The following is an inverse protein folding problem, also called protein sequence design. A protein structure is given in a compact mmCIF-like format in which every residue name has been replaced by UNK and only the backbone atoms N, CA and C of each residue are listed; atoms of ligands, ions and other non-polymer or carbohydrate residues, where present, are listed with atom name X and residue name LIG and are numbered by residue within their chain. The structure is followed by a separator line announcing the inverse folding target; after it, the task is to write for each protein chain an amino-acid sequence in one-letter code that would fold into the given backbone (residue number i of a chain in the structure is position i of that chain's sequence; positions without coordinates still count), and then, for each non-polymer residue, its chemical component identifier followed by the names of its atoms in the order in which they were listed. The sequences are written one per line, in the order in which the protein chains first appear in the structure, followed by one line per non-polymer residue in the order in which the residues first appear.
data_IF_007611956737
#
_entry.id   IF_007611956737
#
_cell.length_a   1.000
_cell.length_b   1.000
_cell.length_c   1.000
_cell.angle_alpha   90.00
_cell.angle_beta   90.00
_cell.angle_gamma   90.00
#
_symmetry.space_group_name_H-M   'P 1'
#
loop_
_entity.id
_entity.type
_entity.pdbx_description
1 polymer ?
#
# COMPACT_ATOMS: atom_id res chain seq x y z
N UNK A 1 -6.14 -11.27 5.07
CA UNK A 1 -6.21 -11.96 6.09
C UNK A 1 -7.70 -12.90 6.26
N UNK A 2 -8.69 -12.29 5.62
CA UNK A 2 -10.07 -13.30 5.50
C UNK A 2 -10.22 -13.93 4.70
N UNK A 3 -9.67 -13.80 3.41
CA UNK A 3 -9.85 -14.42 2.33
C UNK A 3 -8.58 -15.21 2.05
N UNK A 4 -7.49 -15.27 2.50
CA UNK A 4 -6.50 -16.30 2.92
C UNK A 4 -6.76 -17.11 4.29
N UNK A 5 -7.62 -17.52 4.55
CA UNK A 5 -8.52 -18.80 5.29
C UNK A 5 -9.01 -19.77 4.11
N UNK A 6 -9.10 -19.45 3.14
CA UNK A 6 -9.18 -20.66 1.90
C UNK A 6 -8.24 -21.11 1.65
N UNK A 7 -7.13 -21.62 1.93
CA UNK A 7 -6.20 -22.25 2.08
C UNK A 7 -6.40 -23.40 2.41
N UNK A 8 -7.08 -23.61 3.68
CA UNK A 8 -7.07 -24.75 4.75
C UNK A 8 -8.34 -25.64 3.83
N UNK A 9 -9.00 -25.11 2.71
CA UNK A 9 -10.34 -26.03 1.91
C UNK A 9 -9.23 -26.46 0.87
N UNK A 10 -8.48 -26.27 0.39
CA UNK A 10 -7.54 -27.19 -0.78
C UNK A 10 -6.55 -28.44 -0.71
N UNK A 11 -7.03 -29.08 0.16
CA UNK A 11 -6.82 -30.17 0.50
C UNK A 11 -4.82 -30.52 0.96
N UNK A 12 -4.35 -29.75 0.83
CA UNK A 12 -2.79 -29.93 0.89
C UNK A 12 -2.13 -30.07 2.63
N UNK A 13 -0.86 -30.55 2.35
CA UNK A 13 -0.31 -31.07 3.26
C UNK A 13 0.17 -29.88 4.67
N UNK A 14 0.41 -29.98 5.71
CA UNK A 14 -0.09 -29.23 7.19
C UNK A 14 1.09 -27.98 6.40
N UNK A 15 2.38 -28.54 6.08
CA UNK A 15 3.65 -27.78 5.85
C UNK A 15 3.03 -26.54 4.46
N UNK A 16 2.37 -27.26 3.36
CA UNK A 16 1.54 -26.43 2.19
C UNK A 16 1.07 -25.62 2.68
N UNK A 17 0.09 -25.98 3.64
CA UNK A 17 -0.73 -24.85 4.06
C UNK A 17 -0.43 -23.40 4.84
N UNK A 18 0.52 -24.39 5.67
CA UNK A 18 1.36 -22.96 6.56
C UNK A 18 1.70 -22.45 5.27
N UNK A 19 2.96 -22.52 4.31
CA UNK A 19 3.37 -21.76 3.27
C UNK A 19 2.69 -20.74 2.73
N UNK A 20 1.47 -21.47 2.07
CA UNK A 20 0.45 -20.76 1.03
C UNK A 20 -0.53 -20.01 2.11
N UNK A 21 -0.68 -20.02 3.04
CA UNK A 21 -1.33 -18.55 4.36
C UNK A 21 -0.42 -17.59 4.10
N UNK A 22 0.90 -17.80 4.35
CA UNK A 22 1.74 -16.51 4.28
C UNK A 22 1.87 -15.62 3.05
N UNK A 23 1.78 -16.82 2.31
CA UNK A 23 1.91 -15.98 0.78
C UNK A 23 1.19 -15.25 0.64
N UNK A 24 0.04 -15.48 1.03
CA UNK A 24 -2.00 -15.16 0.64
C UNK A 24 -1.76 -13.93 1.46
N UNK A 25 -1.09 -13.76 2.24
CA UNK A 25 -1.35 -12.29 3.38
C UNK A 25 0.14 -11.65 3.24
N UNK A 26 0.82 -12.27 2.15
CA UNK A 26 2.40 -11.51 2.06
C UNK A 26 2.33 -9.77 1.45
N UNK A 27 1.12 -9.64 0.54
CA UNK A 27 0.70 -8.31 0.02
C UNK A 27 0.60 -7.43 1.55
N UNK A 28 -0.54 -7.66 2.52
CA UNK A 28 -0.83 -6.92 3.58
C UNK A 28 -0.10 -7.01 4.70
N UNK A 29 1.32 -7.81 4.74
CA UNK A 29 2.56 -8.14 5.79
C UNK A 29 3.11 -6.88 4.91
N UNK A 30 3.92 -6.54 4.25
CA UNK A 30 4.63 -5.78 3.56
C UNK A 30 3.99 -3.74 3.80
N UNK A 31 2.39 -4.09 3.85
CA UNK A 31 1.96 -2.77 3.69
C UNK A 31 1.87 -2.53 5.57
N UNK A 32 2.10 -3.37 5.92
CA UNK A 32 1.73 -3.18 7.96
C UNK A 32 3.59 -3.03 8.27
N UNK A 33 4.38 -3.45 7.39
CA UNK A 33 5.84 -3.27 7.72
C UNK A 33 6.29 -1.52 7.09
N UNK A 34 5.70 -1.53 5.97
CA UNK A 34 5.93 0.09 5.50
C UNK A 34 5.16 0.54 6.75
N UNK A 35 3.73 0.71 7.03
CA UNK A 35 3.22 1.44 8.08
C UNK A 35 4.15 1.38 9.45
N UNK A 36 4.69 0.13 9.94
CA UNK A 36 5.69 0.49 10.91
C UNK A 36 6.69 1.30 10.74
N UNK A 37 7.56 1.26 9.48
CA UNK A 37 8.65 1.82 9.44
C UNK A 37 8.07 3.42 9.18
N UNK A 38 6.88 3.46 8.87
CA UNK A 38 6.25 5.22 8.56
C UNK A 38 5.79 5.84 10.10
N UNK A 39 5.84 5.26 10.73
CA UNK A 39 5.53 6.01 12.66
C UNK A 39 7.11 6.84 13.13
N UNK A 40 7.79 6.18 12.36
CA UNK A 40 9.21 6.68 12.74
C UNK A 40 9.58 8.00 11.93
N UNK A 41 9.73 7.36 10.47
CA UNK A 41 9.79 8.30 9.20
C UNK A 41 8.76 8.88 8.64
N UNK A 42 7.87 9.71 8.90
CA UNK A 42 7.01 10.08 8.34
C UNK A 42 6.87 10.04 6.76
N UNK A 43 7.82 10.98 6.22
CA UNK A 43 8.55 10.40 4.78
C UNK A 43 8.37 9.67 4.15
N UNK A 44 8.62 8.46 4.60
CA UNK A 44 9.05 6.97 4.33
C UNK A 44 7.81 6.63 3.39
N UNK A 45 6.76 6.90 4.34
CA UNK A 45 4.82 6.30 4.20
C UNK A 45 4.90 7.45 3.32
N UNK A 46 4.60 8.68 3.39
CA UNK A 46 4.20 9.42 2.54
C UNK A 46 5.17 8.86 0.68
N UNK A 47 5.88 8.67 0.79
CA UNK A 47 6.46 8.52 -0.87
C UNK A 47 6.03 7.00 -1.12
N UNK A 48 6.42 6.17 -0.26
CA UNK A 48 5.58 4.82 -0.22
C UNK A 48 4.26 4.71 -1.11
N UNK A 49 3.73 5.13 0.23
CA UNK A 49 1.94 4.77 -0.24
C UNK A 49 1.80 5.72 -1.93
N UNK A 50 2.64 6.33 -2.22
CA UNK A 50 2.48 7.56 -3.44
C UNK A 50 2.77 6.89 -4.44
N UNK A 51 3.92 6.21 -4.38
CA UNK A 51 4.45 5.61 -5.64
C UNK A 51 4.18 4.37 -6.00
N UNK A 52 3.58 3.82 -4.90
CA UNK A 52 2.67 2.48 -5.20
C UNK A 52 1.66 2.43 -5.54
N UNK A 53 0.66 3.42 -5.60
CA UNK A 53 -0.67 3.77 -6.02
C UNK A 53 0.01 4.48 -7.34
N UNK A 54 0.70 5.06 -8.20
CA UNK A 54 1.18 5.36 -8.89
C UNK A 54 1.72 4.21 -9.78
N UNK A 55 2.52 3.30 -9.61
CA UNK A 55 3.16 2.25 -10.18
C UNK A 55 1.72 1.14 -10.51
N UNK A 56 0.79 1.31 -9.43
CA UNK A 56 -0.28 0.13 -9.86
C UNK A 56 -1.54 0.85 -10.41
N UNK A 57 -1.21 2.06 -11.38
CA UNK A 57 -1.99 2.60 -12.15
C UNK A 57 -1.34 2.55 -12.91
N UNK A 58 -0.15 2.86 -13.16
CA UNK A 58 0.59 2.48 -14.59
C UNK A 58 0.37 0.93 -15.13
N UNK A 59 0.74 -0.01 -14.17
CA UNK A 59 0.71 -1.40 -14.51
C UNK A 59 -0.67 -1.65 -15.23
N UNK A 60 -2.11 -1.04 -14.42
CA UNK A 60 -3.35 -1.40 -15.08
C UNK A 60 -2.80 -0.52 -16.30
N UNK A 61 -3.00 0.52 -16.39
CA UNK A 61 -2.97 0.88 -17.92
C UNK A 61 -2.37 0.47 -19.06
N UNK A 62 -1.27 -0.05 -18.45
CA UNK A 62 -0.08 -0.76 -19.33
C UNK A 62 -0.87 -2.14 -19.81
N UNK A 63 -1.58 -2.79 -18.78
CA UNK A 63 -1.66 -4.24 -18.92
C UNK A 63 -2.83 -4.37 -18.98
N UNK A 64 -3.85 -3.82 -18.65
CA UNK A 64 -5.32 -4.28 -18.60
C UNK A 64 -5.80 -4.19 -20.09
N UNK A 65 -5.98 -4.85 -20.53
CA UNK A 65 -6.19 -4.95 -22.30
C UNK A 65 -8.09 -4.63 -22.04
N UNK A 66 -8.22 -3.06 -21.57
CA UNK A 66 -9.34 -3.08 -20.96
C UNK A 66 -10.02 -1.81 -22.39
N UNK A 67 -10.83 -1.68 -23.12
CA UNK A 67 -11.68 -0.83 -23.90
C UNK A 67 -12.46 -0.17 -23.43
N UNK A 68 -12.91 1.39 -23.21
CA UNK A 68 -11.62 2.47 -23.66
C UNK A 68 -10.45 2.36 -22.16
N UNK A 69 -9.80 2.69 -22.66
CA UNK A 69 -8.19 2.72 -21.84
C UNK A 69 -8.74 3.77 -20.70
N UNK A 70 -10.08 4.84 -20.77
CA UNK A 70 -10.54 5.37 -19.51
C UNK A 70 -10.91 4.64 -18.47
N UNK A 71 -11.75 4.14 -18.65
CA UNK A 71 -12.13 2.41 -17.73
C UNK A 71 -11.29 2.04 -17.01
N UNK A 72 -10.17 1.43 -17.27
CA UNK A 72 -8.89 0.96 -16.45
C UNK A 72 -7.86 2.21 -15.93
N UNK A 73 -7.98 3.78 -16.36
CA UNK A 73 -7.92 4.98 -15.33
C UNK A 73 -9.01 4.93 -14.28
N UNK A 74 -10.21 5.28 -14.53
CA UNK A 74 -11.32 5.26 -12.88
C UNK A 74 -11.23 4.43 -12.13
N UNK A 75 -11.32 2.54 -12.77
CA UNK A 75 -10.85 1.84 -11.79
C UNK A 75 -9.56 1.91 -10.64
N UNK A 76 -8.53 2.17 -11.41
CA UNK A 76 -7.33 2.02 -10.67
C UNK A 76 -7.34 3.62 -9.61
N UNK A 77 -8.30 4.75 -10.24
CA UNK A 77 -8.36 5.65 -9.43
C UNK A 77 -8.89 5.05 -8.04
N UNK A 78 -10.17 4.18 -7.97
CA UNK A 78 -11.25 3.99 -7.38
C UNK A 78 -10.03 3.06 -6.39
N UNK A 79 -9.49 2.21 -6.50
CA UNK A 79 -8.10 1.30 -5.53
C UNK A 79 -7.51 1.80 -5.18
N UNK A 80 -7.35 3.34 -6.14
CA UNK A 80 -5.50 3.70 -5.09
C UNK A 80 -5.68 4.73 -4.80
N UNK A 81 -7.24 5.71 -4.72
CA UNK A 81 -7.68 6.83 -3.69
C UNK A 81 -7.35 6.86 -1.99
N UNK A 82 -7.24 5.53 -1.29
CA UNK A 82 -7.12 5.32 -0.19
C UNK A 82 -5.28 5.38 0.11
N UNK A 83 -4.62 4.81 -1.16
CA UNK A 83 -3.26 4.74 -1.01
C UNK A 83 -2.98 6.51 -0.88
N UNK A 84 -3.34 6.74 -2.19
CA UNK A 84 -2.66 8.23 -1.96
C UNK A 84 -3.28 9.03 -1.09
N UNK A 85 -4.77 9.45 -0.17
CA UNK A 85 -4.58 9.25 0.62
C UNK A 85 -3.71 9.74 2.19
N UNK A 86 -3.87 8.32 2.27
CA UNK A 86 -2.77 7.61 3.15
C UNK A 86 -1.24 8.51 3.03
N UNK A 87 -0.77 8.34 1.77
CA UNK A 87 0.47 8.86 1.52
C UNK A 87 0.11 10.65 1.94
N UNK A 88 -0.50 11.07 1.24
CA UNK A 88 -1.02 12.55 1.60
C UNK A 88 -0.93 12.77 2.88
N UNK A 89 -1.82 12.56 3.88
CA UNK A 89 -1.55 12.26 5.36
C UNK A 89 -0.19 12.23 6.21
N UNK A 90 0.94 11.43 6.19
CA UNK A 90 1.90 11.33 6.41
C UNK A 90 2.82 12.12 5.43
N UNK A 91 2.78 12.73 4.47
CA UNK A 91 3.24 14.11 4.08
C UNK A 91 2.90 15.20 4.63
N UNK A 92 1.85 15.41 5.34
CA UNK A 92 1.29 16.20 6.02
C UNK A 92 1.82 16.55 7.42
N UNK A 93 1.66 15.30 7.81
CA UNK A 93 2.57 14.86 9.37
C UNK A 93 3.78 15.10 9.39
N UNK A 94 4.52 15.09 8.26
CA UNK A 94 5.85 15.02 8.06
C UNK A 94 6.39 16.84 7.79
N UNK A 95 5.29 17.35 7.26
CA UNK A 95 5.72 18.81 7.35
C UNK A 95 5.62 19.22 8.41
N UNK A 96 4.40 19.56 9.25
CA UNK A 96 4.32 19.64 10.64
C UNK A 96 5.42 19.46 11.34
N UNK A 97 5.61 18.02 11.32
CA UNK A 97 6.65 17.80 12.34
C UNK A 97 8.07 18.89 11.92
N UNK A 98 8.43 19.19 10.73
CA UNK A 98 9.59 19.97 10.25
C UNK A 98 8.89 21.38 11.06
N UNK A 99 7.93 21.79 11.23
CA UNK A 99 7.21 23.36 11.83
C UNK A 99 7.87 23.42 13.01
N UNK A 100 7.17 22.30 13.69
CA UNK A 100 7.70 22.51 15.69
C UNK A 100 9.53 22.29 15.63
N UNK A 101 10.39 21.34 14.81
CA UNK A 101 11.54 21.61 14.88
C UNK A 101 11.76 23.17 13.93
N UNK A 102 11.55 24.22 14.47
CA UNK A 102 12.13 25.83 14.53
C UNK A 102 13.11 25.98 15.63
N UNK A 103 14.00 26.25 15.77
CA UNK A 103 14.90 26.43 17.27
C UNK A 103 14.38 27.79 17.35
N UNK A 104 13.32 27.95 18.64
CA UNK A 104 13.60 29.35 19.31
C UNK A 104 13.99 30.04 19.09
N UNK A 105 14.64 31.17 18.13
CA UNK A 105 15.79 32.03 18.36
C UNK A 105 15.44 32.84 19.85
N UNK A 106 15.93 32.75 21.28
CA UNK A 106 16.23 32.97 22.49
C UNK A 106 17.63 34.41 21.95
#
# INVERSE_FOLDING_TARGET
MIFSLDVFELGLTGWQVVAAFFIHNLPSLILAIVLWISWKYEIVGGVVFIIAGVAHMIFLLVRADVEPWYISFLISLIIDVPAYLIGVLFLIGWFKKKEQWKPTEF
#
